data_IF_998448405723
#
_entry.id   IF_998448405723
#
_cell.length_a   1.000
_cell.length_b   1.000
_cell.length_c   1.000
_cell.angle_alpha   90.00
_cell.angle_beta   90.00
_cell.angle_gamma   90.00
#
_symmetry.space_group_name_H-M   'P 1'
#
loop_
_entity.id
_entity.type
_entity.pdbx_description
1 polymer ?
#
# COMPACT_ATOMS: atom_id res chain seq x y z
N UNK A 1 11.66 13.60 -12.83
CA UNK A 1 10.91 12.77 -12.80
C UNK A 1 9.46 13.60 -12.97
N UNK A 2 8.69 13.67 -13.75
CA UNK A 2 7.66 14.77 -13.90
C UNK A 2 6.16 13.67 -13.25
N UNK A 3 5.12 14.34 -12.56
CA UNK A 3 4.18 12.93 -12.36
C UNK A 3 2.63 13.69 -12.48
N UNK A 4 3.25 14.68 -13.79
CA UNK A 4 1.97 15.62 -13.75
C UNK A 4 0.36 15.19 -13.56
N UNK A 5 0.63 13.82 -14.24
CA UNK A 5 -0.97 12.98 -14.57
C UNK A 5 -1.14 12.00 -13.37
N UNK A 6 -0.66 12.39 -11.98
CA UNK A 6 -1.10 11.42 -10.58
C UNK A 6 -1.61 12.61 -10.09
N UNK A 7 -1.94 11.98 -9.46
CA UNK A 7 -3.09 12.42 -7.85
C UNK A 7 -2.64 11.68 -6.19
N UNK A 8 -2.09 12.72 -5.74
CA UNK A 8 -1.93 11.48 -4.42
C UNK A 8 -3.12 11.43 -2.93
N UNK A 9 -3.86 10.56 -2.75
CA UNK A 9 -4.55 10.34 -2.12
C UNK A 9 -4.42 9.97 -0.56
N UNK A 10 -4.66 10.38 0.43
CA UNK A 10 -4.41 10.25 1.61
C UNK A 10 -4.96 8.61 1.65
N UNK A 11 -4.62 8.18 2.47
CA UNK A 11 -4.82 6.53 3.10
C UNK A 11 -6.69 6.39 3.67
N UNK A 12 -6.80 8.06 3.92
CA UNK A 12 -8.66 7.46 3.78
C UNK A 12 -9.07 8.62 2.57
N UNK A 13 -10.30 7.83 2.42
CA UNK A 13 -11.15 8.69 1.46
C UNK A 13 -10.66 10.14 1.26
N UNK A 14 -10.34 10.45 0.34
CA UNK A 14 -10.88 11.71 -0.24
C UNK A 14 -11.50 11.78 -1.53
N UNK A 15 -12.32 13.14 -1.56
CA UNK A 15 -12.89 13.16 -3.00
C UNK A 15 -11.98 14.02 -4.16
N UNK A 16 -11.55 12.90 -4.54
CA UNK A 16 -10.20 13.47 -6.11
C UNK A 16 -10.76 12.01 -6.93
N UNK A 17 -11.74 12.49 -7.60
CA UNK A 17 -11.93 11.89 -9.05
C UNK A 17 -13.03 10.29 -8.23
N UNK A 18 -12.54 9.31 -8.41
CA UNK A 18 -13.17 7.99 -8.50
C UNK A 18 -12.98 7.26 -6.80
N UNK A 19 -13.60 6.96 -6.14
CA UNK A 19 -12.96 6.81 -5.04
C UNK A 19 -13.16 5.33 -4.74
N UNK A 20 -14.00 4.58 -5.86
CA UNK A 20 -14.36 3.48 -5.78
C UNK A 20 -12.90 2.37 -5.83
N UNK A 21 -12.36 2.97 -6.04
CA UNK A 21 -10.37 2.37 -5.98
C UNK A 21 -10.10 2.40 -4.35
N UNK A 22 -10.26 3.18 -3.04
CA UNK A 22 -9.66 3.82 -2.68
C UNK A 22 -10.24 3.58 -1.19
N UNK A 23 -11.43 2.72 -1.44
CA UNK A 23 -12.13 3.15 -0.15
C UNK A 23 -12.50 2.01 0.70
N UNK A 24 -11.41 1.11 0.99
CA UNK A 24 -11.51 -0.18 1.43
C UNK A 24 -10.64 -0.02 2.32
N UNK A 25 -10.06 1.21 3.15
CA UNK A 25 -8.96 1.12 4.11
C UNK A 25 -9.65 0.48 5.27
N UNK A 26 -9.38 -0.18 6.14
CA UNK A 26 -9.72 -0.32 7.56
C UNK A 26 -8.32 -0.69 8.16
N UNK A 27 -8.82 -0.29 9.38
CA UNK A 27 -8.17 -0.57 10.77
C UNK A 27 -9.17 -1.50 11.73
N UNK A 28 -9.10 -3.01 11.62
CA UNK A 28 -10.38 -3.09 12.14
C UNK A 28 -9.41 -4.41 12.82
N UNK A 29 -10.10 -5.27 13.79
CA UNK A 29 -9.12 -6.70 14.68
C UNK A 29 -8.84 -7.28 13.25
N UNK A 30 -9.28 -7.49 12.58
CA UNK A 30 -8.48 -8.29 11.41
C UNK A 30 -7.13 -7.50 10.89
N UNK A 31 -7.38 -6.43 10.60
CA UNK A 31 -5.91 -5.75 9.68
C UNK A 31 -5.18 -5.87 10.96
N UNK A 32 -5.51 -5.58 12.16
CA UNK A 32 -5.08 -5.72 13.55
C UNK A 32 -3.73 -6.46 13.58
N UNK A 33 -4.91 -7.90 13.70
CA UNK A 33 -4.57 -9.29 14.18
C UNK A 33 -3.06 -9.80 12.89
N UNK A 34 -3.51 -9.43 11.66
CA UNK A 34 -2.90 -9.64 10.32
C UNK A 34 -1.50 -8.45 10.18
N UNK A 35 -1.78 -7.74 10.54
CA UNK A 35 -0.44 -6.87 10.34
C UNK A 35 0.74 -7.15 11.40
N UNK A 36 -0.23 -7.35 12.74
CA UNK A 36 1.35 -7.71 13.89
C UNK A 36 1.65 -9.18 13.76
N UNK A 37 0.97 -10.68 13.30
CA UNK A 37 1.49 -11.37 12.76
C UNK A 37 2.79 -10.98 11.95
N UNK A 38 2.49 -10.84 10.59
CA UNK A 38 3.63 -10.17 9.99
C UNK A 38 4.92 -9.35 10.27
N UNK A 39 4.64 -8.71 11.26
CA UNK A 39 5.92 -7.77 12.29
C UNK A 39 5.97 -8.21 13.01
N UNK A 40 5.47 -9.93 13.71
CA UNK A 40 6.39 -10.29 15.32
C UNK A 40 7.74 -10.20 15.43
N UNK A 41 8.06 -10.86 14.38
CA UNK A 41 9.87 -10.97 14.68
C UNK A 41 10.61 -9.86 14.11
N UNK A 42 9.91 -8.66 13.78
CA UNK A 42 10.73 -7.50 13.68
C UNK A 42 11.72 -6.78 14.39
N UNK A 43 11.03 -6.65 16.16
CA UNK A 43 11.48 -6.06 16.91
C UNK A 43 11.67 -4.81 16.56
N UNK A 44 10.22 -4.60 16.07
CA UNK A 44 9.84 -2.92 15.96
C UNK A 44 11.06 -1.94 14.78
N UNK A 45 11.86 -3.01 14.11
CA UNK A 45 12.39 -2.47 12.80
C UNK A 45 11.66 -1.83 11.69
N UNK A 46 11.96 -0.91 11.00
CA UNK A 46 10.71 -0.04 10.53
C UNK A 46 11.09 -1.05 9.04
N UNK A 47 12.46 -1.05 9.06
CA UNK A 47 12.50 -1.53 6.95
C UNK A 47 12.14 -3.34 7.32
N UNK A 48 12.31 -4.16 8.54
CA UNK A 48 11.52 -4.93 8.50
C UNK A 48 10.26 -5.20 8.62
N UNK A 49 9.88 -4.32 8.86
CA UNK A 49 8.22 -3.81 8.84
C UNK A 49 7.39 -4.30 7.70
N UNK A 50 7.92 -2.33 7.19
CA UNK A 50 7.44 -2.69 5.65
C UNK A 50 7.69 -3.64 4.64
N UNK A 51 8.70 -4.08 4.76
CA UNK A 51 9.07 -5.27 3.72
C UNK A 51 8.70 -6.10 3.82
N UNK A 52 8.04 -6.72 4.99
CA UNK A 52 6.97 -7.74 5.35
C UNK A 52 6.14 -7.64 5.12
N UNK A 53 5.33 -6.79 5.05
CA UNK A 53 3.91 -6.39 4.83
C UNK A 53 3.94 -6.13 3.32
N UNK A 54 5.20 -5.59 2.68
CA UNK A 54 5.07 -5.38 1.29
C UNK A 54 5.04 -6.67 0.02
N UNK A 55 6.11 -7.62 0.82
CA UNK A 55 6.19 -8.81 0.55
C UNK A 55 4.65 -9.37 0.66
N UNK A 56 4.21 -10.01 1.96
CA UNK A 56 2.77 -10.44 2.21
C UNK A 56 1.79 -10.08 0.81
N UNK A 57 1.93 -8.79 0.99
CA UNK A 57 0.76 -8.20 -0.04
C UNK A 57 0.96 -8.65 -1.68
N UNK A 58 2.55 -8.65 -1.76
CA UNK A 58 2.67 -8.68 -3.15
C UNK A 58 2.59 -10.28 -3.98
N UNK A 59 2.79 -10.59 -3.15
CA UNK A 59 2.89 -12.08 -3.02
C UNK A 59 1.22 -12.81 -3.78
N UNK A 60 0.36 -11.74 -3.13
CA UNK A 60 -0.94 -12.42 -3.53
C UNK A 60 -1.19 -12.61 -5.32
N UNK A 61 -1.87 -13.05 -5.51
CA UNK A 61 -1.52 -13.54 -7.04
C UNK A 61 -2.47 -12.29 -7.41
N UNK A 62 -1.87 -11.76 -8.91
CA UNK A 62 -2.81 -10.36 -9.37
C UNK A 62 -4.03 -11.08 -10.45
N UNK A 63 -5.12 -10.49 -10.12
CA UNK A 63 -5.96 -10.62 -11.09
C UNK A 63 -7.18 -9.20 -10.93
N UNK A 64 -7.20 -8.97 -11.75
CA UNK A 64 -8.46 -7.97 -12.59
C UNK A 64 -9.90 -8.15 -11.85
N UNK A 65 -9.84 -7.26 -11.04
CA UNK A 65 -10.90 -7.41 -10.12
C UNK A 65 -11.94 -6.34 -11.19
N UNK A 66 -13.33 -6.53 -11.75
CA UNK A 66 -13.98 -5.65 -12.29
C UNK A 66 -14.94 -4.68 -11.33
N UNK A 67 -15.12 -5.39 -10.42
CA UNK A 67 -16.21 -5.11 -9.52
C UNK A 67 -15.52 -3.07 -7.88
N UNK A 68 -15.74 -2.74 -7.35
CA UNK A 68 -15.32 -2.48 -6.85
C UNK A 68 -14.22 -2.78 -6.02
N UNK A 69 -13.48 -2.37 -5.04
CA UNK A 69 -12.35 -2.44 -4.30
C UNK A 69 -12.66 -3.55 -3.52
N UNK A 70 -12.03 -4.46 -3.00
CA UNK A 70 -12.20 -5.49 -2.23
C UNK A 70 -11.62 -5.11 -1.04
N UNK A 71 -12.77 -5.20 0.43
CA UNK A 71 -11.92 -5.19 1.26
C UNK A 71 -10.73 -5.95 1.89
N UNK A 72 -9.91 -5.79 2.66
CA UNK A 72 -8.62 -6.40 2.73
C UNK A 72 -9.16 -7.71 3.41
N UNK A 73 -9.81 -7.84 4.41
CA UNK A 73 -10.26 -9.58 4.39
C UNK A 73 -10.27 -10.22 3.07
N UNK A 74 -11.24 -9.85 2.39
CA UNK A 74 -11.57 -10.23 1.15
C UNK A 74 -10.43 -11.00 0.54
N UNK A 75 -9.84 -9.67 0.16
CA UNK A 75 -8.62 -9.89 -0.73
C UNK A 75 -7.79 -11.28 -0.10
N UNK A 76 -7.15 -10.85 1.23
CA UNK A 76 -6.57 -12.08 1.48
C UNK A 76 -7.19 -13.73 1.66
N UNK A 77 -8.79 -13.57 1.85
CA UNK A 77 -9.19 -14.96 2.01
C UNK A 77 -9.73 -15.75 0.55
N UNK A 78 -9.49 -14.52 -0.73
CA UNK A 78 -9.81 -14.97 -1.96
C UNK A 78 -8.29 -14.96 -2.38
N UNK A 79 -7.67 -14.89 -1.88
CA UNK A 79 -5.94 -15.48 -2.19
C UNK A 79 -5.74 -14.09 -3.99
N UNK A 80 -6.69 -13.21 -4.22
CA UNK A 80 -6.10 -12.70 -5.49
C UNK A 80 -6.76 -11.01 -5.14
N UNK A 81 -6.22 -10.59 -5.81
CA UNK A 81 -6.71 -9.08 -6.18
C UNK A 81 -5.50 -8.24 -6.92
N UNK A 82 -6.74 -7.25 -8.04
CA UNK A 82 -5.66 -6.15 -8.92
C UNK A 82 -5.14 -5.01 -8.08
N UNK A 83 -4.61 -3.69 -8.91
CA UNK A 83 -3.52 -2.75 -7.86
C UNK A 83 -4.36 -2.26 -6.72
N UNK A 84 -5.86 -1.84 -7.12
CA UNK A 84 -6.44 -1.14 -6.26
C UNK A 84 -6.62 -1.68 -4.71
N UNK A 85 -7.05 -3.39 -5.17
CA UNK A 85 -7.30 -4.24 -4.07
C UNK A 85 -6.21 -4.32 -3.02
N UNK A 86 -4.99 -4.45 -4.16
CA UNK A 86 -3.66 -5.13 -2.85
C UNK A 86 -3.24 -3.68 -2.63
N UNK A 87 -3.10 -2.56 -3.31
CA UNK A 87 -3.11 -1.04 -2.22
C UNK A 87 -3.95 -0.90 -1.28
N UNK A 88 -5.49 -1.20 -1.52
CA UNK A 88 -5.78 -1.24 -0.15
C UNK A 88 -5.46 -1.85 0.84
N UNK A 89 -5.27 -3.19 0.29
CA UNK A 89 -4.86 -4.18 1.62
C UNK A 89 -3.34 -3.50 2.36
N UNK A 90 -2.12 -3.11 1.95
CA UNK A 90 -0.94 -2.74 1.85
C UNK A 90 -1.51 -1.64 3.25
N UNK A 91 -2.16 -0.24 2.51
CA UNK A 91 -2.45 1.00 2.93
C UNK A 91 -3.44 0.17 4.67
N UNK A 92 -3.69 -0.45 4.40
CA UNK A 92 -4.82 -0.96 6.29
C UNK A 92 -3.71 -1.13 6.69
N UNK A 93 -2.76 -2.14 6.51
CA UNK A 93 -1.80 -3.05 7.03
C UNK A 93 -0.38 -1.93 7.94
N UNK A 94 -0.30 -0.76 6.78
CA UNK A 94 0.44 0.15 7.40
C UNK A 94 0.44 1.25 8.65
N UNK A 95 -1.13 1.68 8.22
CA UNK A 95 -2.33 2.34 9.16
C UNK A 95 -1.66 1.48 10.39
N UNK A 96 -2.07 0.58 10.33
CA UNK A 96 -2.03 -0.26 11.45
C UNK A 96 -1.00 0.02 12.21
N UNK A 97 0.19 0.12 11.74
CA UNK A 97 1.34 0.45 12.53
C UNK A 97 1.54 1.75 12.44
N UNK A 98 0.82 2.67 12.60
CA UNK A 98 1.32 4.06 12.35
C UNK A 98 2.03 4.68 11.18
N UNK A 99 2.20 4.04 9.91
CA UNK A 99 3.08 4.68 9.35
C UNK A 99 2.59 5.68 8.12
N UNK A 100 2.81 6.63 7.70
CA UNK A 100 2.19 7.54 6.87
C UNK A 100 2.81 7.33 5.11
N UNK A 101 1.47 6.77 4.88
CA UNK A 101 1.03 6.11 3.64
C UNK A 101 0.34 6.51 3.11
N UNK A 102 -0.11 7.20 1.50
CA UNK A 102 -0.87 7.69 0.67
C UNK A 102 -1.07 6.49 -0.58
N UNK A 103 -2.01 6.61 -1.54
CA UNK A 103 -2.10 6.20 -2.85
C UNK A 103 -1.55 7.04 -3.65
N UNK A 104 -1.14 6.59 -4.79
CA UNK A 104 -0.57 7.45 -5.89
C UNK A 104 -1.84 6.77 -7.07
N UNK A 105 -2.09 8.08 -7.79
CA UNK A 105 -3.30 7.74 -8.70
C UNK A 105 -2.84 7.80 -10.11
N UNK A 106 -2.24 7.00 -11.31
CA UNK A 106 -1.85 7.47 -12.46
C UNK A 106 -3.02 6.86 -13.21
N UNK A 107 -2.79 6.98 -14.83
CA UNK A 107 -3.67 6.66 -15.68
C UNK A 107 -3.84 5.11 -15.61
N UNK A 108 -4.42 4.41 -15.38
CA UNK A 108 -4.51 3.03 -15.62
C UNK A 108 -3.49 1.90 -14.39
N UNK A 109 -3.22 2.70 -13.41
CA UNK A 109 -3.01 1.84 -12.33
C UNK A 109 -2.71 2.93 -10.78
N UNK A 110 -2.41 2.11 -9.58
CA UNK A 110 -2.30 2.34 -8.48
C UNK A 110 -1.42 2.19 -7.89
N UNK A 111 -0.80 2.95 -6.94
CA UNK A 111 0.57 2.71 -5.80
C UNK A 111 0.59 3.30 -4.98
N UNK A 112 1.55 2.63 -4.04
CA UNK A 112 1.58 3.27 -2.56
C UNK A 112 3.03 3.62 -2.40
N UNK A 113 2.72 4.76 -1.56
CA UNK A 113 3.91 5.82 -1.11
C UNK A 113 3.74 5.49 0.08
N UNK A 114 4.91 5.60 0.84
CA UNK A 114 5.28 5.72 2.77
C UNK A 114 6.45 6.50 2.77
N UNK A 115 6.20 7.39 3.89
CA UNK A 115 6.81 7.93 4.35
C UNK A 115 7.84 7.69 5.55
N UNK A 116 9.00 7.43 5.40
CA UNK A 116 10.31 7.04 6.83
C UNK A 116 11.29 7.69 6.86
N UNK A 117 10.65 8.54 8.46
CA UNK A 117 11.40 9.34 8.87
C UNK A 117 12.88 8.86 9.03
N UNK A 118 13.81 9.55 8.64
CA UNK A 118 15.08 9.66 9.40
C UNK A 118 15.93 8.29 8.83
N UNK A 119 14.95 7.70 7.81
CA UNK A 119 15.65 6.44 6.88
C UNK A 119 15.85 7.22 5.51
N UNK A 120 17.23 6.38 5.30
CA UNK A 120 17.76 7.28 3.89
C UNK A 120 18.22 5.36 2.95
N UNK A 121 17.16 5.23 2.11
CA UNK A 121 17.07 4.31 1.46
C UNK A 121 17.64 4.31 -0.14
N UNK A 122 18.51 3.02 -0.83
CA UNK A 122 18.74 3.73 -1.84
C UNK A 122 17.75 3.20 -3.47
N UNK A 123 16.33 4.12 -2.73
CA UNK A 123 15.33 2.87 -3.76
C UNK A 123 14.64 4.25 -4.40
N UNK A 124 13.65 3.99 -5.34
CA UNK A 124 12.49 4.87 -6.17
C UNK A 124 11.87 5.16 -5.10
N UNK A 125 12.29 6.99 -5.14
CA UNK A 125 11.35 7.97 -4.22
C UNK A 125 10.46 8.81 -4.83
N UNK A 126 9.74 9.55 -4.56
CA UNK A 126 8.99 10.80 -5.19
C UNK A 126 9.28 12.12 -3.69
N UNK A 127 9.38 13.20 -3.81
CA UNK A 127 9.26 14.07 -3.20
C UNK A 127 7.89 14.62 -3.15
N UNK A 128 6.90 14.79 -1.99
CA UNK A 128 5.74 15.60 -2.06
C UNK A 128 5.73 16.71 -0.95
N UNK A 129 5.99 18.07 -1.03
CA UNK A 129 5.99 19.04 -0.06
C UNK A 129 7.36 19.27 1.06
N UNK A 130 8.42 18.57 0.19
CA UNK A 130 9.49 18.61 0.23
C UNK A 130 9.72 17.43 1.54
N UNK A 131 9.24 16.21 1.06
CA UNK A 131 9.12 15.36 2.18
C UNK A 131 9.42 14.33 1.28
N UNK A 132 10.17 13.02 1.40
CA UNK A 132 10.68 12.24 0.97
C UNK A 132 9.75 10.92 0.56
N UNK A 133 9.30 10.33 -0.19
CA UNK A 133 8.01 9.07 -0.21
C UNK A 133 9.07 7.91 -0.61
N UNK A 134 8.99 6.94 -0.39
CA UNK A 134 9.66 5.81 -1.02
C UNK A 134 8.43 5.16 -2.09
N UNK A 135 8.49 4.62 -2.98
CA UNK A 135 7.28 4.03 -3.81
C UNK A 135 7.56 2.17 -3.28
N UNK A 136 6.00 2.19 -3.27
CA UNK A 136 5.50 0.95 -2.75
C UNK A 136 4.86 0.19 -4.06
N UNK A 137 5.61 -0.99 -5.00
CA UNK A 137 4.78 -1.46 -5.92
C UNK A 137 4.15 -2.69 -5.72
N UNK A 138 2.60 -3.07 -5.40
CA UNK A 138 1.95 -4.15 -4.68
C UNK A 138 1.56 -4.95 -5.57
N UNK A 139 1.81 -4.93 -6.96
CA UNK A 139 1.79 -5.15 -8.39
C UNK A 139 3.39 -6.43 -9.10
N UNK A 140 4.49 -5.54 -8.81
CA UNK A 140 5.41 -6.12 -9.05
C UNK A 140 6.14 -7.40 -8.30
N UNK A 141 6.59 -8.31 -8.98
CA UNK A 141 7.27 -9.56 -9.26
C UNK A 141 7.89 -9.46 -8.21
N UNK A 142 8.75 -10.43 -7.84
CA UNK A 142 9.95 -9.91 -6.92
C UNK A 142 11.11 -10.06 -7.48
N UNK A 143 11.06 -10.52 -8.90
CA UNK A 143 12.43 -10.27 -10.08
C UNK A 143 12.75 -8.83 -10.35
N UNK A 144 11.67 -8.27 -10.17
CA UNK A 144 11.58 -6.15 -10.19
C UNK A 144 11.83 -5.49 -9.31
N UNK A 145 11.53 -6.32 -7.89
CA UNK A 145 11.61 -5.32 -6.86
C UNK A 145 13.24 -5.32 -6.06
#
# INVERSE_FOLDING_TARGET
MIYSSFFIVKNQFTDIGDSTYVNQVRVDDYTKKLADFLTKNCKQDTICEVQNMLDFVTQIPYKINESIAKSPKKVVEQNFGDCDDKSNLLISLLKVKDYEAYFVLVPNHIFVIINLEGINLNKKALYVNNKKYYILETTATKKKQ
#
